data_IF_251018303968
#
_entry.id   IF_251018303968
#
_cell.length_a   1.000
_cell.length_b   1.000
_cell.length_c   1.000
_cell.angle_alpha   90.00
_cell.angle_beta   90.00
_cell.angle_gamma   90.00
#
_symmetry.space_group_name_H-M   'P 1'
#
loop_
_entity.id
_entity.type
_entity.pdbx_description
1 polymer ?
#
# COMPACT_ATOMS: atom_id res chain seq x y z
N UNK A 1 -24.29 24.89 -15.79
CA UNK A 1 -23.23 25.86 -15.37
C UNK A 1 -22.91 27.14 -15.08
N UNK A 2 -23.66 27.61 -16.24
CA UNK A 2 -23.74 29.07 -15.95
C UNK A 2 -24.21 30.12 -15.28
N UNK A 3 -25.27 29.86 -14.82
CA UNK A 3 -26.65 30.08 -13.90
C UNK A 3 -25.82 30.24 -11.93
N UNK A 4 -25.07 29.13 -12.06
CA UNK A 4 -24.43 29.02 -10.70
C UNK A 4 -23.33 29.90 -10.67
N UNK A 5 -22.24 29.70 -11.70
CA UNK A 5 -21.57 30.84 -11.63
C UNK A 5 -21.90 32.72 -11.21
N UNK A 6 -23.13 32.96 -12.13
CA UNK A 6 -23.61 34.13 -12.07
C UNK A 6 -24.49 34.45 -10.87
N UNK A 7 -25.23 33.57 -10.34
CA UNK A 7 -25.39 33.97 -8.86
C UNK A 7 -24.03 33.98 -7.76
N UNK A 8 -23.00 33.10 -7.72
CA UNK A 8 -22.18 33.37 -7.02
C UNK A 8 -21.38 34.57 -7.26
N UNK A 9 -21.60 34.98 -8.38
CA UNK A 9 -20.73 36.47 -8.48
C UNK A 9 -21.96 37.53 -8.07
N UNK A 10 -22.94 37.58 -7.72
CA UNK A 10 -24.14 38.65 -7.42
C UNK A 10 -23.75 38.54 -5.81
N UNK A 11 -23.48 37.38 -5.00
CA UNK A 11 -23.17 37.22 -3.64
C UNK A 11 -21.96 37.27 -2.84
N UNK A 12 -21.07 36.80 -3.77
CA UNK A 12 -19.51 37.24 -3.65
C UNK A 12 -18.81 38.47 -3.02
N UNK A 13 -18.85 38.62 -1.61
CA UNK A 13 -18.19 39.04 -0.93
C UNK A 13 -17.06 38.99 -1.57
N UNK A 14 -16.20 39.97 -1.76
CA UNK A 14 -14.42 40.15 -2.23
C UNK A 14 -14.14 40.34 -1.26
N UNK A 15 -13.45 39.05 -1.15
CA UNK A 15 -12.86 38.48 -0.21
C UNK A 15 -11.09 38.87 -0.55
N UNK A 16 -10.29 39.81 0.25
CA UNK A 16 -8.61 40.02 0.73
C UNK A 16 -7.80 39.01 1.36
N UNK A 17 -7.14 38.51 1.06
CA UNK A 17 -6.25 37.43 1.61
C UNK A 17 -5.63 38.70 2.42
N UNK A 18 -5.65 38.39 3.81
CA UNK A 18 -5.00 39.34 4.82
C UNK A 18 -3.14 38.95 4.99
N UNK A 19 -2.66 37.85 4.60
CA UNK A 19 -1.03 38.06 4.65
C UNK A 19 -0.65 38.90 2.78
N UNK A 20 -1.19 37.89 1.84
CA UNK A 20 -0.72 38.78 0.42
C UNK A 20 -1.53 39.95 0.28
N UNK A 21 -2.68 40.48 0.68
CA UNK A 21 -3.80 41.53 0.45
C UNK A 21 -4.31 41.28 -0.73
N UNK A 22 -3.90 40.28 -1.49
CA UNK A 22 -4.69 39.90 -3.06
C UNK A 22 -5.83 39.57 -2.87
N UNK A 23 -6.93 39.55 -3.77
CA UNK A 23 -8.39 38.86 -4.01
C UNK A 23 -8.61 38.20 -5.18
N UNK A 24 -7.34 37.91 -5.89
CA UNK A 24 -7.20 36.81 -7.12
C UNK A 24 -6.85 35.77 -6.49
N UNK A 25 -7.67 34.47 -6.67
CA UNK A 25 -7.04 33.24 -6.55
C UNK A 25 -8.07 32.17 -6.65
N UNK A 26 -7.81 31.22 -7.22
CA UNK A 26 -9.09 30.07 -7.70
C UNK A 26 -9.42 29.32 -6.01
N UNK A 27 -10.95 28.99 -6.29
CA UNK A 27 -11.69 29.02 -5.22
C UNK A 27 -11.46 28.11 -3.74
N UNK A 28 -10.53 26.95 -4.99
CA UNK A 28 -10.54 26.24 -3.79
C UNK A 28 -9.30 26.25 -3.00
N UNK A 29 -8.59 27.14 -2.99
CA UNK A 29 -7.53 27.70 -2.26
C UNK A 29 -7.37 28.73 -0.79
N UNK A 30 -8.53 29.46 -0.98
CA UNK A 30 -8.97 29.66 0.52
C UNK A 30 -9.56 29.31 1.39
N UNK A 31 -9.27 29.61 2.52
CA UNK A 31 -9.69 28.94 4.18
C UNK A 31 -9.92 30.26 4.93
N UNK A 32 -11.05 29.70 5.38
CA UNK A 32 -12.26 30.71 6.14
C UNK A 32 -11.46 29.96 7.44
N UNK A 33 -11.15 31.57 8.41
CA UNK A 33 -11.17 31.18 10.13
C UNK A 33 -12.29 30.87 10.72
N UNK A 34 -12.41 29.86 11.43
CA UNK A 34 -13.37 29.33 12.33
C UNK A 34 -13.71 29.92 13.97
N UNK A 35 -12.45 30.73 14.08
CA UNK A 35 -12.43 31.88 15.49
C UNK A 35 -13.60 33.28 15.27
N UNK A 36 -14.45 32.86 14.17
CA UNK A 36 -15.43 34.35 14.23
C UNK A 36 -15.24 35.66 13.49
N UNK A 37 -13.71 35.46 13.56
CA UNK A 37 -12.77 36.78 12.79
C UNK A 37 -13.38 36.70 11.10
N UNK A 38 -14.14 37.98 10.65
CA UNK A 38 -14.09 37.82 8.96
C UNK A 38 -12.55 38.05 8.49
N UNK A 39 -11.72 37.15 8.56
CA UNK A 39 -10.39 37.01 8.02
C UNK A 39 -10.19 35.85 6.91
N UNK A 40 -9.54 35.96 6.08
CA UNK A 40 -9.30 34.91 4.91
C UNK A 40 -8.28 35.30 4.33
N UNK A 41 -7.14 33.73 3.99
CA UNK A 41 -6.30 33.57 3.71
C UNK A 41 -6.08 32.64 2.61
N UNK A 42 -5.20 32.92 1.63
CA UNK A 42 -5.16 31.72 1.15
C UNK A 42 -4.23 30.83 1.16
N UNK A 43 -4.66 29.53 1.55
CA UNK A 43 -3.68 28.37 1.66
C UNK A 43 -2.21 28.22 1.77
N UNK A 44 -1.50 28.58 0.38
CA UNK A 44 -0.31 28.78 -0.10
C UNK A 44 0.51 30.00 1.29
N UNK A 45 -0.65 30.95 1.37
CA UNK A 45 0.05 32.23 1.94
C UNK A 45 0.05 31.98 3.39
N UNK A 46 -0.98 31.03 3.87
CA UNK A 46 -1.11 30.46 5.50
C UNK A 46 -0.05 29.60 5.71
N UNK A 47 0.60 28.71 4.62
CA UNK A 47 1.48 27.68 4.92
C UNK A 47 3.16 28.54 5.06
N UNK A 48 3.34 29.51 4.10
CA UNK A 48 4.21 30.70 4.25
C UNK A 48 4.37 31.21 5.44
N UNK A 49 3.13 31.61 6.13
CA UNK A 49 3.06 32.32 7.29
C UNK A 49 3.42 31.37 8.27
N UNK A 50 3.25 30.01 8.04
CA UNK A 50 3.50 29.17 9.34
C UNK A 50 4.60 28.49 9.25
N UNK A 51 5.54 29.03 7.96
CA UNK A 51 7.01 28.31 7.94
C UNK A 51 7.73 29.74 8.78
N UNK A 52 7.49 30.64 8.67
CA UNK A 52 8.20 32.14 9.36
C UNK A 52 7.54 32.20 10.54
N UNK A 53 6.58 31.84 11.06
CA UNK A 53 6.26 31.42 12.67
C UNK A 53 7.12 30.63 13.32
N UNK A 54 7.45 29.40 12.42
CA UNK A 54 8.42 28.41 13.48
C UNK A 54 9.46 28.25 13.02
N UNK A 55 10.12 29.74 11.48
CA UNK A 55 11.35 30.11 11.36
C UNK A 55 11.72 31.08 12.52
N UNK A 56 11.17 31.86 13.08
CA UNK A 56 11.63 32.77 14.13
C UNK A 56 11.68 32.26 15.59
N UNK A 57 11.19 30.63 15.77
CA UNK A 57 11.81 30.37 16.82
C UNK A 57 12.74 28.76 17.33
N UNK A 58 13.64 29.20 15.77
CA UNK A 58 14.61 28.17 15.64
C UNK A 58 15.68 28.92 16.48
N UNK A 59 16.31 28.12 17.48
CA UNK A 59 17.26 28.38 18.43
C UNK A 59 16.50 28.34 19.88
N UNK A 60 15.23 28.96 19.40
CA UNK A 60 14.55 28.97 21.15
C UNK A 60 13.43 27.98 21.59
N UNK A 61 14.43 26.77 21.62
CA UNK A 61 13.93 25.34 22.38
C UNK A 61 15.06 24.94 22.98
N UNK A 62 15.22 24.28 24.00
CA UNK A 62 16.35 23.84 25.02
C UNK A 62 16.90 22.23 24.16
N UNK A 63 17.56 21.88 24.72
CA UNK A 63 18.35 20.77 24.18
C UNK A 63 17.82 19.32 24.19
N UNK A 64 16.87 19.53 25.45
CA UNK A 64 16.11 18.00 25.50
C UNK A 64 14.42 18.11 25.00
N UNK A 65 14.16 18.82 24.52
CA UNK A 65 12.75 19.21 24.23
C UNK A 65 12.52 18.52 22.73
N UNK A 66 11.69 17.61 22.75
CA UNK A 66 11.34 16.53 21.67
C UNK A 66 10.79 17.48 20.45
N UNK A 67 10.49 18.28 20.52
CA UNK A 67 10.09 19.37 19.36
C UNK A 67 11.15 20.18 18.63
N UNK A 68 12.79 20.30 18.79
CA UNK A 68 13.39 20.81 18.96
C UNK A 68 14.15 20.46 16.95
N UNK A 69 13.65 21.97 16.25
CA UNK A 69 14.30 21.90 14.95
C UNK A 69 15.27 22.77 15.03
N UNK A 70 16.64 21.61 14.00
CA UNK A 70 17.78 22.38 14.06
C UNK A 70 17.98 22.82 12.41
N UNK A 71 16.80 22.95 11.84
CA UNK A 71 17.26 23.88 10.96
C UNK A 71 16.09 24.34 9.95
N UNK A 72 15.73 25.15 9.06
CA UNK A 72 15.01 25.70 8.06
C UNK A 72 14.48 24.08 7.26
N UNK A 73 15.20 23.37 6.62
CA UNK A 73 14.62 22.17 6.01
C UNK A 73 13.75 21.14 6.60
N UNK A 74 14.17 21.14 8.11
CA UNK A 74 13.30 20.43 9.18
C UNK A 74 12.17 20.70 9.20
N UNK A 75 11.70 22.50 8.83
CA UNK A 75 10.49 23.32 9.23
C UNK A 75 9.96 22.69 7.57
N UNK A 76 10.77 22.84 6.90
CA UNK A 76 9.89 22.62 5.43
C UNK A 76 9.34 21.27 5.46
N UNK A 77 10.28 19.93 5.84
CA UNK A 77 10.15 18.77 5.96
C UNK A 77 8.62 18.88 6.52
N UNK A 78 8.70 19.09 7.63
CA UNK A 78 7.35 18.59 8.36
C UNK A 78 5.80 19.56 8.29
N UNK A 79 6.29 20.87 7.31
CA UNK A 79 5.02 21.98 6.92
C UNK A 79 4.25 20.27 5.51
N UNK A 80 5.35 19.87 4.84
CA UNK A 80 4.78 19.06 3.98
C UNK A 80 4.65 17.50 4.61
N UNK A 81 4.56 17.08 5.80
CA UNK A 81 4.14 15.89 6.03
C UNK A 81 2.68 16.37 7.02
N UNK A 82 2.00 18.13 7.13
CA UNK A 82 1.31 18.07 7.92
C UNK A 82 0.26 18.33 6.74
N UNK A 83 0.63 18.95 5.62
CA UNK A 83 -0.43 19.23 4.05
C UNK A 83 -0.54 17.79 3.70
N UNK A 84 0.59 17.07 3.52
CA UNK A 84 0.00 15.65 2.55
C UNK A 84 -0.87 14.84 3.40
N UNK A 85 -2.41 14.93 2.54
CA UNK A 85 -2.99 14.35 3.03
C UNK A 85 -2.89 12.53 2.53
N UNK A 86 -2.16 11.87 1.53
CA UNK A 86 -1.83 10.40 1.12
C UNK A 86 -0.62 10.06 2.00
N UNK A 87 -0.06 10.54 3.16
CA UNK A 87 1.05 10.44 3.82
C UNK A 87 1.41 9.23 4.24
N UNK A 88 0.08 8.30 4.75
CA UNK A 88 -0.13 7.35 4.70
C UNK A 88 0.12 6.01 4.10
N UNK A 89 0.48 6.62 2.40
CA UNK A 89 0.90 5.34 1.84
C UNK A 89 1.99 5.46 1.88
N UNK A 90 3.01 6.05 2.22
CA UNK A 90 4.53 5.89 2.34
C UNK A 90 5.07 5.26 3.63
N UNK A 91 3.62 4.82 4.79
CA UNK A 91 4.15 4.73 6.23
C UNK A 91 3.73 2.96 6.23
N UNK A 92 4.39 2.56 7.20
CA UNK A 92 4.08 0.92 7.52
C UNK A 92 2.77 1.23 8.83
N UNK A 93 1.58 0.78 8.41
CA UNK A 93 0.77 0.75 9.48
C UNK A 93 0.23 -0.29 9.91
N UNK A 94 1.12 -1.08 11.01
CA UNK A 94 0.97 -2.17 12.02
C UNK A 94 -0.91 -2.54 12.21
N UNK A 95 -1.20 -3.67 12.25
CA UNK A 95 -2.15 -3.87 12.82
C UNK A 95 -2.77 -3.47 14.07
N UNK A 96 -2.22 -3.78 15.03
CA UNK A 96 -2.33 -2.66 16.21
C UNK A 96 -2.95 -1.48 15.93
N UNK A 97 -2.08 -0.73 15.46
CA UNK A 97 -2.23 0.69 14.77
C UNK A 97 -4.06 0.89 14.40
N UNK A 98 -4.10 -0.11 13.47
CA UNK A 98 -5.26 0.05 12.90
C UNK A 98 -6.54 -0.27 13.72
N UNK A 99 -6.27 -1.15 14.77
CA UNK A 99 -7.59 -1.66 15.40
C UNK A 99 -7.74 -0.51 16.39
N UNK A 100 -6.88 0.42 17.21
CA UNK A 100 -6.38 1.42 17.49
C UNK A 100 -7.77 2.56 17.43
N UNK A 101 -7.92 2.68 15.85
CA UNK A 101 -8.64 3.55 14.96
C UNK A 101 -9.90 3.31 14.62
N UNK A 102 -10.30 1.87 15.08
CA UNK A 102 -11.61 1.81 15.07
C UNK A 102 -12.28 1.89 16.77
N UNK A 103 -13.31 2.91 16.23
CA UNK A 103 -14.03 3.68 17.54
C UNK A 103 -14.64 2.41 18.20
N UNK A 104 -15.61 1.67 18.06
CA UNK A 104 -15.85 0.54 18.44
C UNK A 104 -14.88 -0.55 19.15
N UNK A 105 -13.98 -0.40 19.14
CA UNK A 105 -13.10 -2.00 19.54
C UNK A 105 -11.71 -0.98 20.42
N UNK A 106 -11.92 -0.20 20.54
CA UNK A 106 -10.78 0.75 21.59
C UNK A 106 -9.53 0.12 21.93
N UNK A 107 -9.11 0.65 22.99
CA UNK A 107 -7.53 0.87 23.30
C UNK A 107 -7.46 -0.69 23.80
N UNK A 108 -8.51 -1.00 24.75
CA UNK A 108 -8.49 -2.54 25.26
C UNK A 108 -7.99 -3.47 24.86
N UNK A 109 -9.24 -3.65 23.73
CA UNK A 109 -8.75 -4.68 22.78
C UNK A 109 -7.12 -4.72 22.23
N UNK A 110 -6.71 -3.36 21.56
CA UNK A 110 -5.62 -3.06 20.78
C UNK A 110 -4.12 -3.47 21.61
N UNK A 111 -4.00 -3.84 23.18
CA UNK A 111 -3.51 -3.93 23.71
C UNK A 111 -2.97 -5.88 24.03
N UNK A 112 -3.88 -6.58 23.86
CA UNK A 112 -4.12 -7.83 23.47
C UNK A 112 -3.70 -8.67 22.25
N UNK A 113 -4.29 -7.28 21.01
CA UNK A 113 -3.99 -7.58 20.26
C UNK A 113 -2.07 -7.13 19.53
N UNK A 114 -1.52 -6.41 20.45
CA UNK A 114 -0.57 -5.92 20.13
C UNK A 114 0.44 -6.80 20.98
N UNK A 115 -0.04 -7.68 21.56
CA UNK A 115 1.21 -8.50 22.51
C UNK A 115 0.68 -10.01 21.93
N UNK A 116 -0.18 -10.13 20.90
CA UNK A 116 -0.44 -10.92 19.63
C UNK A 116 0.22 -11.03 18.59
N UNK A 117 0.45 -9.98 17.84
CA UNK A 117 0.86 -9.64 16.99
C UNK A 117 2.54 -9.72 17.20
N UNK A 118 2.71 -8.87 18.11
CA UNK A 118 4.66 -8.94 18.71
C UNK A 118 4.67 -10.64 18.88
N UNK A 119 4.22 -11.05 19.62
CA UNK A 119 4.22 -13.02 19.92
C UNK A 119 4.10 -13.14 18.70
N UNK A 120 3.20 -13.20 17.69
CA UNK A 120 3.18 -13.65 16.28
C UNK A 120 4.92 -13.32 15.34
N UNK A 121 5.17 -12.00 15.37
CA UNK A 121 6.58 -11.89 14.29
C UNK A 121 7.34 -12.42 14.88
N UNK A 122 7.75 -12.30 16.40
CA UNK A 122 8.52 -12.92 17.34
C UNK A 122 8.53 -14.58 16.94
N UNK A 123 8.33 -14.93 17.17
CA UNK A 123 7.80 -16.61 16.62
C UNK A 123 8.09 -16.98 15.39
N UNK A 124 7.84 -15.95 14.34
CA UNK A 124 7.81 -16.57 12.57
C UNK A 124 9.41 -15.61 12.26
N UNK A 125 9.84 -15.55 13.17
CA UNK A 125 10.96 -13.99 12.42
C UNK A 125 10.77 -13.23 11.46
N UNK A 126 9.72 -12.61 11.56
CA UNK A 126 9.53 -11.66 10.78
C UNK A 126 10.23 -10.29 11.61
N UNK A 127 11.02 -10.00 10.62
CA UNK A 127 11.98 -8.90 11.02
C UNK A 127 11.19 -7.99 11.72
N UNK A 128 11.84 -7.96 13.30
CA UNK A 128 12.04 -6.90 14.38
C UNK A 128 11.57 -5.44 13.66
N UNK A 129 10.28 -4.77 13.42
CA UNK A 129 10.66 -3.37 12.64
C UNK A 129 12.01 -2.61 13.24
N UNK A 130 12.56 -2.58 11.74
CA UNK A 130 14.02 -2.06 12.11
C UNK A 130 14.12 -1.45 13.55
N UNK A 131 14.85 -1.61 14.54
CA UNK A 131 15.44 -1.54 15.69
C UNK A 131 16.35 -0.01 15.43
N UNK A 132 16.50 0.28 13.79
CA UNK A 132 17.20 1.59 13.21
C UNK A 132 16.11 2.53 12.98
N UNK A 133 14.88 2.48 13.98
CA UNK A 133 13.92 3.43 13.81
C UNK A 133 14.61 4.57 14.52
N UNK A 134 15.40 5.63 13.53
CA UNK A 134 16.16 6.78 13.87
C UNK A 134 15.15 8.17 14.49
N UNK A 135 15.33 8.38 15.69
CA UNK A 135 14.57 9.28 16.22
C UNK A 135 13.96 10.21 15.30
N UNK A 136 14.92 10.62 14.38
CA UNK A 136 14.87 11.52 13.14
C UNK A 136 13.64 11.40 12.31
N UNK A 137 13.27 9.51 12.13
CA UNK A 137 12.05 9.71 11.22
C UNK A 137 10.46 9.60 12.24
N UNK A 138 10.49 9.59 13.25
CA UNK A 138 9.36 9.95 14.09
C UNK A 138 8.53 10.88 13.52
N UNK A 139 7.83 11.41 12.99
CA UNK A 139 6.68 12.95 12.69
C UNK A 139 6.78 13.11 14.01
N UNK A 140 7.20 14.46 14.18
CA UNK A 140 7.21 14.93 15.88
C UNK A 140 6.48 16.56 14.98
N UNK A 141 5.28 17.07 15.27
CA UNK A 141 4.40 17.79 14.68
C UNK A 141 5.48 19.20 14.70
N UNK A 142 4.93 20.40 13.92
CA UNK A 142 5.72 21.68 14.28
C UNK A 142 5.43 21.74 15.89
N UNK A 143 6.59 23.27 16.65
CA UNK A 143 5.95 23.48 17.85
C UNK A 143 4.54 24.58 17.26
N UNK A 144 4.54 25.13 16.45
CA UNK A 144 2.95 25.60 15.87
C UNK A 144 2.17 24.88 14.71
N UNK A 145 1.53 23.80 15.27
CA UNK A 145 0.74 23.18 14.04
C UNK A 145 -0.18 24.46 13.21
N UNK A 146 -0.58 24.74 14.22
CA UNK A 146 -1.85 25.52 14.19
C UNK A 146 -1.77 27.20 14.76
N UNK A 147 -1.27 28.28 13.47
CA UNK A 147 -1.09 29.51 13.59
C UNK A 147 -2.80 30.44 14.67
N UNK A 148 -2.43 31.22 15.80
CA UNK A 148 -3.08 32.07 16.41
C UNK A 148 -4.22 32.89 15.38
N UNK A 149 -5.37 33.43 15.24
CA UNK A 149 -5.86 34.27 14.93
C UNK A 149 -5.14 35.40 15.09
N UNK A 150 -4.66 37.22 13.86
CA UNK A 150 -4.00 37.62 14.30
C UNK A 150 -4.89 38.44 15.29
N UNK A 151 -5.93 38.84 15.06
CA UNK A 151 -6.79 39.57 15.80
C UNK A 151 -7.83 38.84 16.90
N UNK A 152 -7.81 38.14 17.06
CA UNK A 152 -8.68 37.55 18.52
C UNK A 152 -7.58 36.23 19.22
N UNK A 153 -6.19 36.03 18.76
CA UNK A 153 -5.11 35.17 18.98
C UNK A 153 -6.06 33.70 19.58
N UNK A 154 -7.15 33.32 19.24
CA UNK A 154 -7.51 32.05 18.96
C UNK A 154 -7.15 31.26 18.37
N UNK A 155 -7.49 30.25 18.31
CA UNK A 155 -6.88 29.35 17.06
C UNK A 155 -7.90 29.22 15.86
N UNK A 156 -6.78 29.58 14.56
CA UNK A 156 -7.54 29.52 13.29
C UNK A 156 -8.62 28.84 12.50
N UNK A 157 -7.97 27.92 12.67
CA UNK A 157 -8.91 26.39 12.13
C UNK A 157 -8.86 25.36 13.87
N UNK A 158 -10.08 24.72 13.81
CA UNK A 158 -10.17 23.81 14.86
C UNK A 158 -10.07 22.68 14.29
N UNK A 159 -9.83 22.26 12.94
CA UNK A 159 -9.44 20.74 11.78
C UNK A 159 -8.18 21.08 11.39
N UNK A 160 -6.88 20.55 11.63
CA UNK A 160 -6.46 20.79 10.47
C UNK A 160 -6.55 20.16 9.28
N UNK A 161 -7.29 19.42 8.73
CA UNK A 161 -8.59 19.09 8.06
C UNK A 161 -8.36 20.20 6.39
N UNK A 162 -8.47 21.13 6.75
CA UNK A 162 -8.34 22.58 5.70
C UNK A 162 -7.26 22.87 5.42
N UNK A 163 -5.85 22.40 6.34
CA UNK A 163 -4.55 22.73 5.60
C UNK A 163 -4.53 21.49 4.47
N UNK A 164 -5.08 20.27 4.40
CA UNK A 164 -4.52 19.22 3.73
C UNK A 164 -4.65 19.90 2.06
N UNK A 165 -3.53 19.34 1.68
CA UNK A 165 -4.10 19.46 0.14
C UNK A 165 -4.35 18.09 -0.39
N UNK A 166 -5.30 18.62 -1.25
CA UNK A 166 -6.04 18.39 -2.08
C UNK A 166 -5.62 17.44 -3.69
N UNK A 167 -4.82 15.71 -3.94
CA UNK A 167 -4.92 16.12 -4.75
C UNK A 167 -6.09 16.17 -6.51
N UNK A 168 -5.61 16.60 -7.31
CA UNK A 168 -6.01 17.04 -8.88
C UNK A 168 -6.21 15.25 -8.84
N UNK A 169 -5.61 14.62 -8.95
CA UNK A 169 -5.39 13.16 -9.65
C UNK A 169 -7.16 12.51 -8.91
N UNK A 170 -8.27 12.42 -9.83
CA UNK A 170 -9.34 11.30 -9.31
C UNK A 170 -8.56 10.29 -8.63
N UNK A 171 -8.15 9.59 -9.57
CA UNK A 171 -6.98 8.37 -9.89
C UNK A 171 -6.43 7.78 -8.09
N UNK A 172 -5.76 8.88 -7.97
CA UNK A 172 -5.09 8.65 -6.46
C UNK A 172 -5.86 8.80 -5.70
N UNK A 173 -6.85 9.69 -5.39
CA UNK A 173 -8.17 9.64 -4.75
C UNK A 173 -9.07 8.72 -4.61
N UNK A 174 -9.10 7.67 -5.85
CA UNK A 174 -10.04 6.25 -5.65
C UNK A 174 -8.89 5.57 -4.90
N UNK A 175 -7.60 5.50 -5.29
CA UNK A 175 -6.17 4.40 -4.79
C UNK A 175 -6.79 4.46 -3.31
N UNK A 176 -6.52 5.91 -2.70
CA UNK A 176 -6.54 6.28 -1.69
C UNK A 176 -7.76 5.67 -0.76
N UNK A 177 -8.89 5.73 -1.03
CA UNK A 177 -10.11 5.57 -0.36
C UNK A 177 -10.25 3.65 -0.84
N UNK A 178 -9.54 3.28 -1.58
CA UNK A 178 -9.78 2.19 -1.81
C UNK A 178 -8.72 1.25 -0.62
N UNK A 179 -7.06 1.88 -0.45
CA UNK A 179 -6.75 1.71 0.89
C UNK A 179 -7.27 1.30 1.74
N UNK A 180 -8.01 2.54 2.00
CA UNK A 180 -8.65 3.00 3.19
C UNK A 180 -9.96 2.12 3.75
N UNK A 181 -10.66 1.48 2.55
CA UNK A 181 -11.37 0.24 2.94
C UNK A 181 -10.77 -0.87 3.25
N UNK A 182 -9.54 -1.36 2.56
CA UNK A 182 -9.25 -2.41 2.15
C UNK A 182 -8.79 -2.71 4.01
N UNK A 183 -8.35 -1.31 4.42
CA UNK A 183 -7.80 -1.53 5.94
C UNK A 183 -8.91 -1.98 6.63
N UNK A 184 -9.67 -1.47 6.77
CA UNK A 184 -10.31 -1.76 7.91
C UNK A 184 -11.53 -3.56 7.43
N UNK A 185 -11.75 -3.68 6.39
CA UNK A 185 -12.05 -4.78 5.61
C UNK A 185 -11.04 -5.69 6.20
N UNK A 186 -9.86 -5.77 5.72
CA UNK A 186 -8.84 -6.79 6.30
C UNK A 186 -8.39 -6.74 7.68
N UNK A 187 -8.69 -6.24 8.41
CA UNK A 187 -8.81 -6.02 9.56
C UNK A 187 -10.12 -6.60 10.26
N UNK A 188 -11.15 -6.65 9.88
CA UNK A 188 -12.33 -7.38 10.27
C UNK A 188 -12.51 -8.92 10.07
N UNK A 189 -11.51 -9.32 9.04
CA UNK A 189 -11.64 -10.30 8.23
C UNK A 189 -10.75 -10.82 9.24
N UNK A 190 -9.73 -10.51 9.21
CA UNK A 190 -8.75 -11.37 10.64
C UNK A 190 -9.14 -11.09 11.92
N UNK A 191 -9.99 -10.50 12.30
CA UNK A 191 -10.65 -10.63 13.67
C UNK A 191 -11.51 -11.80 13.70
N UNK A 192 -12.25 -11.80 12.69
CA UNK A 192 -13.41 -12.65 12.19
C UNK A 192 -12.74 -14.09 12.25
N UNK A 193 -11.46 -14.28 11.70
CA UNK A 193 -10.38 -15.21 11.47
C UNK A 193 -10.07 -15.94 13.23
N UNK A 194 -9.24 -14.88 13.98
CA UNK A 194 -8.97 -15.03 15.02
C UNK A 194 -10.29 -15.92 16.00
N UNK A 195 -11.48 -15.10 15.88
CA UNK A 195 -12.70 -15.41 16.64
C UNK A 195 -12.95 -17.18 16.47
N UNK A 196 -13.20 -17.38 15.28
CA UNK A 196 -13.80 -18.25 14.56
C UNK A 196 -12.68 -19.93 14.23
N UNK A 197 -11.70 -19.54 15.29
CA UNK A 197 -10.74 -20.47 14.94
C UNK A 197 -9.65 -20.26 13.72
N UNK A 198 -8.43 -19.91 14.02
CA UNK A 198 -7.63 -19.70 12.62
C UNK A 198 -7.69 -20.83 11.97
N UNK A 199 -7.70 -21.82 12.50
CA UNK A 199 -6.78 -23.31 11.52
C UNK A 199 -7.82 -23.58 10.66
N UNK A 200 -9.13 -23.88 11.39
CA UNK A 200 -10.43 -23.96 10.68
C UNK A 200 -10.84 -23.03 9.92
N UNK A 201 -10.91 -22.02 10.12
CA UNK A 201 -10.58 -20.74 8.73
C UNK A 201 -10.32 -20.70 7.83
N UNK A 202 -8.18 -20.78 7.67
CA UNK A 202 -7.48 -21.47 6.77
C UNK A 202 -7.99 -21.76 6.45
N UNK A 203 -8.48 -23.14 6.73
CA UNK A 203 -8.65 -24.63 5.78
C UNK A 203 -9.67 -24.10 4.95
N UNK A 204 -10.82 -23.84 5.36
CA UNK A 204 -11.76 -23.77 4.71
C UNK A 204 -11.70 -22.80 3.44
N UNK A 205 -11.01 -21.16 3.71
CA UNK A 205 -10.64 -20.38 2.73
C UNK A 205 -9.46 -21.08 1.50
N UNK A 206 -8.63 -21.71 1.84
CA UNK A 206 -7.81 -22.78 1.14
C UNK A 206 -8.37 -23.44 0.29
N UNK A 207 -9.43 -24.31 0.87
CA UNK A 207 -10.53 -25.32 -0.25
C UNK A 207 -11.18 -24.29 -0.74
N UNK A 208 -11.68 -23.22 -0.76
CA UNK A 208 -12.62 -22.53 -1.18
C UNK A 208 -11.94 -22.04 -2.52
N UNK A 209 -10.77 -21.67 -2.37
CA UNK A 209 -9.83 -20.93 -3.44
C UNK A 209 -8.66 -22.17 -4.15
N UNK A 210 -8.95 -23.00 -3.51
CA UNK A 210 -8.74 -24.13 -4.73
C UNK A 210 -10.06 -25.13 -5.75
N UNK A 211 -10.57 -25.28 -5.02
CA UNK A 211 -12.02 -25.22 -5.82
C UNK A 211 -12.63 -24.20 -6.83
N UNK A 212 -12.14 -22.88 -6.41
CA UNK A 212 -12.95 -21.51 -7.20
C UNK A 212 -11.39 -22.03 -8.77
N UNK A 213 -9.76 -22.01 -8.02
CA UNK A 213 -9.25 -21.80 -9.54
C UNK A 213 -9.24 -23.01 -10.03
N UNK A 214 -9.30 -24.42 -9.32
CA UNK A 214 -9.15 -25.66 -10.30
C UNK A 214 -10.43 -26.38 -10.71
N UNK A 215 -10.40 -27.05 -11.77
CA UNK A 215 -11.20 -28.03 -11.80
C UNK A 215 -11.59 -29.08 -10.94
N UNK A 216 -13.04 -29.90 -10.34
CA UNK A 216 -13.08 -30.21 -9.40
C UNK A 216 -12.25 -31.76 -9.99
N UNK A 217 -12.26 -31.92 -11.14
CA UNK A 217 -11.71 -33.42 -11.58
C UNK A 217 -10.20 -33.30 -11.50
N UNK A 218 -9.97 -32.13 -11.64
CA UNK A 218 -7.97 -32.32 -10.81
C UNK A 218 -8.26 -32.10 -9.67
N UNK A 219 -9.10 -31.57 -9.06
CA UNK A 219 -8.86 -31.68 -7.30
C UNK A 219 -9.14 -32.89 -7.24
N UNK A 220 -9.82 -33.91 -7.39
CA UNK A 220 -10.19 -35.31 -6.90
C UNK A 220 -8.78 -36.08 -7.62
N UNK A 221 -8.15 -35.64 -8.27
CA UNK A 221 -6.93 -36.93 -8.84
C UNK A 221 -5.78 -36.17 -7.96
N UNK A 222 -5.84 -34.91 -7.53
CA UNK A 222 -4.77 -34.14 -6.28
C UNK A 222 -4.76 -34.77 -5.08
N UNK A 223 -6.43 -34.80 -4.66
CA UNK A 223 -6.31 -35.13 -3.43
C UNK A 223 -6.65 -36.43 -3.32
N UNK A 224 -7.03 -37.63 -4.29
CA UNK A 224 -7.33 -38.98 -4.06
C UNK A 224 -8.53 -39.13 -3.27
N UNK A 225 -9.50 -38.39 -3.71
CA UNK A 225 -11.01 -38.44 -3.22
C UNK A 225 -11.87 -38.35 -4.21
N UNK A 226 -13.11 -38.82 -4.10
CA UNK A 226 -14.18 -38.93 -4.82
C UNK A 226 -14.83 -37.64 -5.09
N UNK A 227 -15.32 -37.03 -4.03
CA UNK A 227 -16.00 -35.25 -4.31
C UNK A 227 -15.08 -34.55 -3.04
N UNK A 228 -14.71 -33.26 -3.48
CA UNK A 228 -14.20 -31.80 -2.47
C UNK A 228 -15.26 -31.93 -1.93
N UNK A 229 -16.36 -31.94 -1.56
CA UNK A 229 -17.25 -31.44 -0.81
C UNK A 229 -17.25 -32.82 0.80
N UNK A 230 -16.97 -33.51 -0.09
CA UNK A 230 -16.45 -34.63 1.74
C UNK A 230 -15.37 -34.05 2.32
N UNK A 231 -14.56 -33.07 2.23
CA UNK A 231 -13.56 -32.13 3.08
C UNK A 231 -14.62 -31.33 4.24
N UNK A 232 -15.55 -30.65 3.24
CA UNK A 232 -16.04 -29.30 4.01
C UNK A 232 -16.83 -30.26 5.45
N UNK A 233 -17.44 -31.34 5.37
CA UNK A 233 -17.96 -31.96 6.60
C UNK A 233 -16.88 -32.38 7.33
N UNK A 234 -16.14 -32.80 6.88
CA UNK A 234 -14.80 -33.26 7.59
C UNK A 234 -14.34 -31.74 8.63
N UNK A 235 -13.59 -30.83 7.42
CA UNK A 235 -13.71 -29.63 8.38
C UNK A 235 -14.46 -29.20 9.44
N UNK A 236 -15.94 -29.38 9.48
CA UNK A 236 -16.55 -29.16 10.58
C UNK A 236 -16.04 -29.51 12.01
N UNK A 237 -15.27 -30.47 12.39
CA UNK A 237 -14.79 -30.79 13.46
C UNK A 237 -13.87 -30.91 13.59
N UNK A 238 -12.73 -30.73 14.86
CA UNK A 238 -11.50 -30.83 15.07
C UNK A 238 -10.84 -32.27 14.89
N UNK A 239 -11.63 -33.20 15.11
CA UNK A 239 -11.53 -34.58 15.10
C UNK A 239 -11.25 -34.81 12.79
N UNK A 240 -12.37 -34.65 12.33
CA UNK A 240 -12.42 -34.69 11.30
C UNK A 240 -11.53 -34.00 10.64
N UNK A 241 -10.76 -32.55 11.17
CA UNK A 241 -10.08 -32.46 10.55
C UNK A 241 -8.73 -33.47 10.70
N UNK A 242 -8.44 -33.85 11.56
CA UNK A 242 -7.23 -34.64 12.20
C UNK A 242 -7.22 -35.98 11.51
N UNK A 243 -8.23 -36.50 10.65
CA UNK A 243 -8.49 -37.83 10.01
C UNK A 243 -8.44 -37.34 8.63
N UNK A 244 -7.84 -35.73 8.11
CA UNK A 244 -7.80 -35.54 6.49
C UNK A 244 -5.69 -36.28 6.91
N UNK A 245 -5.51 -36.41 6.02
CA UNK A 245 -3.65 -36.67 5.80
C UNK A 245 -3.14 -35.64 5.98
N UNK A 246 -1.91 -35.65 6.19
CA UNK A 246 -1.33 -34.51 6.49
C UNK A 246 -0.57 -33.99 5.10
N UNK A 247 -0.29 -34.15 4.22
CA UNK A 247 0.02 -34.23 2.74
C UNK A 247 -1.39 -33.56 2.52
N UNK A 248 -2.53 -33.70 2.36
CA UNK A 248 -3.57 -33.18 1.74
C UNK A 248 -4.33 -31.69 2.87
N UNK A 249 -3.72 -31.49 3.96
CA UNK A 249 -3.72 -30.38 4.88
C UNK A 249 -2.80 -29.94 4.49
N UNK A 250 -1.51 -29.92 4.31
CA UNK A 250 -0.75 -29.15 3.96
C UNK A 250 -0.53 -28.21 2.43
N UNK A 251 -1.60 -29.12 2.08
CA UNK A 251 -1.55 -28.84 0.36
C UNK A 251 -3.01 -27.20 0.40
N UNK A 252 -3.45 -27.96 1.20
CA UNK A 252 -5.01 -27.14 1.52
C UNK A 252 -4.88 -25.95 2.14
N UNK A 253 -4.23 -25.98 3.44
CA UNK A 253 -3.96 -24.74 4.20
C UNK A 253 -3.08 -24.01 3.60
N UNK A 254 -1.62 -24.51 2.64
CA UNK A 254 -0.61 -23.77 2.16
C UNK A 254 -1.01 -23.16 1.52
N UNK A 255 -1.93 -23.29 0.34
CA UNK A 255 -2.47 -22.60 -0.81
C UNK A 255 -2.23 -21.23 -0.17
N UNK A 256 -3.32 -20.95 0.50
CA UNK A 256 -3.86 -19.48 1.29
C UNK A 256 -2.38 -19.23 1.48
N UNK A 257 -1.80 -19.47 2.61
CA UNK A 257 -0.21 -18.75 2.77
C UNK A 257 0.61 -18.93 1.71
N UNK A 258 0.92 -19.71 0.66
CA UNK A 258 1.36 -19.16 -0.69
C UNK A 258 1.05 -18.23 -0.98
N UNK A 259 -0.38 -17.79 -1.38
CA UNK A 259 -1.30 -16.71 -1.59
C UNK A 259 -0.60 -15.12 -1.59
N UNK A 260 -0.78 -15.50 -0.11
CA UNK A 260 -0.24 -14.14 1.06
C UNK A 260 1.13 -14.19 0.98
N UNK A 261 1.96 -15.41 0.77
CA UNK A 261 3.49 -14.74 0.15
C UNK A 261 3.67 -13.85 -1.17
N UNK A 262 2.43 -13.89 -1.94
CA UNK A 262 3.18 -12.39 -2.78
C UNK A 262 3.70 -11.43 -3.20
N UNK A 263 3.29 -10.82 -1.83
CA UNK A 263 3.61 -9.65 -1.51
C UNK A 263 4.10 -9.29 0.37
N UNK A 264 4.20 -10.75 1.18
CA UNK A 264 5.12 -10.63 1.86
C UNK A 264 6.41 -10.53 1.24
N UNK A 265 6.89 -10.03 2.56
CA UNK A 265 8.71 -9.92 2.90
C UNK A 265 9.37 -10.95 3.75
N UNK A 266 10.50 -11.23 3.33
CA UNK A 266 11.25 -12.20 4.57
C UNK A 266 11.38 -13.75 3.68
N UNK A 267 12.23 -13.99 4.82
CA UNK A 267 12.69 -15.48 4.39
C UNK A 267 11.73 -16.15 4.64
N UNK A 268 11.05 -16.53 5.29
CA UNK A 268 10.13 -17.73 5.63
C UNK A 268 8.93 -17.16 4.29
N UNK A 269 8.74 -16.38 3.73
CA UNK A 269 7.85 -15.71 2.68
C UNK A 269 8.41 -16.15 1.16
N UNK A 270 9.99 -15.84 1.24
CA UNK A 270 10.81 -16.69 -0.24
C UNK A 270 10.66 -18.60 0.24
N UNK A 271 10.83 -18.90 1.17
CA UNK A 271 11.39 -20.55 1.50
C UNK A 271 9.65 -20.99 1.03
N UNK A 272 8.82 -20.23 1.47
CA UNK A 272 7.24 -20.60 0.90
C UNK A 272 6.64 -20.41 -0.54
N UNK A 273 6.87 -19.80 -1.33
CA UNK A 273 7.09 -18.89 -2.20
C UNK A 273 7.81 -20.23 -3.65
N UNK A 274 9.25 -21.01 -2.73
CA UNK A 274 9.79 -21.96 -3.42
C UNK A 274 9.64 -23.27 -3.66
N UNK A 275 9.43 -23.74 -1.93
CA UNK A 275 9.27 -24.91 -1.46
C UNK A 275 7.37 -24.98 -1.73
N UNK A 276 6.39 -24.36 -1.84
CA UNK A 276 5.03 -24.59 -2.08
C UNK A 276 4.54 -24.96 -3.59
N UNK A 277 4.68 -24.31 -4.31
CA UNK A 277 5.16 -24.90 -5.83
C UNK A 277 5.41 -25.99 -6.05
N UNK A 278 6.58 -26.41 -5.84
CA UNK A 278 7.33 -27.61 -6.17
C UNK A 278 6.72 -28.89 -5.61
N UNK A 279 6.08 -28.52 -3.99
CA UNK A 279 5.25 -29.42 -3.37
C UNK A 279 4.32 -30.00 -4.38
N UNK A 280 3.35 -28.51 -4.35
CA UNK A 280 2.25 -28.99 -5.45
C UNK A 280 2.52 -29.70 -6.51
N UNK A 281 3.70 -29.04 -6.68
CA UNK A 281 3.86 -30.16 -8.43
C UNK A 281 3.67 -31.49 -8.24
N UNK A 282 4.45 -32.16 -7.34
CA UNK A 282 5.01 -32.96 -6.91
C UNK A 282 3.62 -33.98 -6.92
N UNK A 283 2.39 -33.25 -6.43
CA UNK A 283 0.96 -34.05 -6.32
C UNK A 283 0.62 -34.02 -7.32
N UNK A 284 0.46 -32.85 -8.04
CA UNK A 284 -0.22 -32.68 -9.95
C UNK A 284 0.40 -34.03 -10.73
N UNK A 285 1.02 -34.64 -10.77
CA UNK A 285 2.32 -35.04 -11.90
C UNK A 285 1.24 -35.95 -12.53
N UNK A 286 -0.24 -36.35 -11.77
CA UNK A 286 -0.86 -37.21 -12.53
C UNK A 286 -1.23 -36.51 -13.88
N UNK A 287 -1.41 -34.74 -13.74
CA UNK A 287 -2.15 -34.06 -14.59
C UNK A 287 -1.74 -33.44 -15.83
N UNK A 288 -1.35 -34.12 -17.23
CA UNK A 288 -0.26 -33.04 -17.79
C UNK A 288 -0.70 -32.03 -18.46
N UNK A 289 -2.06 -31.29 -18.56
CA UNK A 289 -2.12 -30.36 -18.78
C UNK A 289 -2.05 -29.21 -17.87
N UNK A 290 -2.19 -29.39 -16.17
CA UNK A 290 -1.89 -29.21 -15.16
C UNK A 290 -0.12 -28.61 -14.81
N UNK A 291 0.29 -29.37 -14.69
CA UNK A 291 1.59 -29.63 -14.68
C UNK A 291 2.67 -28.78 -15.66
N UNK A 292 1.86 -28.67 -16.93
CA UNK A 292 2.62 -28.04 -17.71
C UNK A 292 2.22 -26.42 -17.96
N UNK A 293 0.87 -26.20 -17.38
CA UNK A 293 -0.07 -24.91 -16.85
C UNK A 293 1.17 -23.96 -15.49
N UNK A 294 1.57 -24.95 -14.75
CA UNK A 294 2.04 -24.41 -13.69
C UNK A 294 3.29 -24.26 -13.67
N UNK A 295 3.74 -24.96 -14.83
CA UNK A 295 5.72 -25.17 -15.42
C UNK A 295 5.53 -23.89 -16.03
N UNK A 296 4.59 -23.30 -16.85
CA UNK A 296 4.74 -22.28 -17.58
C UNK A 296 4.68 -21.44 -16.66
N UNK A 297 3.87 -21.18 -15.53
CA UNK A 297 3.60 -19.85 -15.20
C UNK A 297 4.55 -19.20 -14.19
N UNK A 298 5.44 -20.61 -13.69
CA UNK A 298 6.87 -20.52 -12.99
C UNK A 298 7.86 -19.83 -13.67
N UNK A 299 8.42 -20.47 -15.18
CA UNK A 299 8.71 -20.06 -16.11
C UNK A 299 9.09 -18.50 -16.47
N UNK A 300 7.47 -17.91 -16.30
CA UNK A 300 7.11 -16.55 -17.07
C UNK A 300 7.32 -15.41 -15.72
N UNK A 301 6.86 -15.92 -14.44
CA UNK A 301 7.51 -15.28 -13.15
C UNK A 301 8.98 -15.43 -13.18
N UNK A 302 9.72 -16.66 -13.45
CA UNK A 302 11.34 -16.17 -13.09
C UNK A 302 11.69 -15.12 -14.39
N UNK A 303 11.49 -15.47 -15.58
CA UNK A 303 11.68 -14.31 -16.68
C UNK A 303 11.12 -13.03 -15.91
N UNK A 304 9.74 -12.79 -15.45
CA UNK A 304 9.46 -11.51 -14.76
C UNK A 304 10.24 -10.84 -14.17
N UNK A 305 10.51 -12.05 -13.19
CA UNK A 305 11.52 -11.55 -11.94
C UNK A 305 13.01 -10.87 -12.49
N UNK A 306 13.62 -11.91 -13.14
CA UNK A 306 14.78 -11.60 -13.68
C UNK A 306 15.09 -10.51 -15.22
N UNK A 307 14.13 -9.51 -15.75
CA UNK A 307 14.36 -8.91 -16.74
C UNK A 307 13.29 -8.00 -16.60
N UNK A 308 12.26 -8.07 -15.97
CA UNK A 308 10.90 -6.50 -15.81
C UNK A 308 11.46 -6.39 -14.51
N UNK A 309 11.42 -7.11 -13.80
CA UNK A 309 11.53 -6.39 -11.73
C UNK A 309 12.39 -5.34 -11.41
N UNK A 310 13.92 -5.75 -12.55
CA UNK A 310 14.75 -4.83 -12.24
C UNK A 310 14.64 -3.59 -13.27
N UNK A 311 14.28 -3.86 -14.46
CA UNK A 311 14.01 -2.83 -14.69
C UNK A 311 13.16 -1.47 -14.12
N UNK A 312 11.84 -2.38 -13.94
CA UNK A 312 10.96 -1.29 -13.35
C UNK A 312 11.64 -0.57 -11.73
N UNK A 313 12.43 -1.20 -11.25
CA UNK A 313 13.32 -1.00 -9.94
C UNK A 313 14.17 0.15 -9.79
N UNK A 314 14.76 -0.17 -11.45
CA UNK A 314 15.58 1.04 -12.01
C UNK A 314 14.44 2.52 -12.37
N UNK A 315 13.52 2.45 -12.86
CA UNK A 315 12.79 3.36 -13.04
C UNK A 315 12.32 4.01 -11.87
N UNK A 316 11.85 3.24 -11.02
CA UNK A 316 11.16 3.45 -9.97
C UNK A 316 13.02 4.58 -9.06
N UNK A 317 13.91 3.87 -9.21
CA UNK A 317 14.60 4.80 -8.51
C UNK A 317 15.36 6.09 -9.03
N UNK A 318 15.68 6.21 -10.47
CA UNK A 318 15.63 7.32 -10.99
C UNK A 318 14.11 8.56 -11.11
N UNK A 319 13.26 7.77 -10.89
CA UNK A 319 11.99 8.79 -10.16
C UNK A 319 11.91 9.22 -9.11
N UNK A 320 12.21 8.31 -8.52
CA UNK A 320 12.91 9.18 -6.60
C UNK A 320 13.56 9.83 -6.43
N UNK A 321 14.79 9.33 -7.13
CA UNK A 321 16.14 10.85 -7.65
C UNK A 321 15.42 11.85 -7.54
N UNK A 322 14.92 12.05 -8.82
CA UNK A 322 14.32 13.41 -9.44
C UNK A 322 13.19 14.10 -8.81
N UNK A 323 12.74 13.50 -7.73
CA UNK A 323 11.77 13.93 -7.06
C UNK A 323 12.34 14.31 -5.51
N UNK A 324 13.30 13.76 -4.92
CA UNK A 324 13.32 13.76 -3.84
C UNK A 324 13.02 13.95 -3.25
N UNK A 325 11.48 13.10 -2.34
CA UNK A 325 10.65 13.70 -1.45
C UNK A 325 10.64 13.46 0.09
N UNK A 326 10.16 14.85 0.77
CA UNK A 326 10.78 15.16 1.63
C UNK A 326 10.90 14.44 3.18
N UNK A 327 9.88 13.12 2.72
CA UNK A 327 10.36 11.94 4.34
C UNK A 327 11.67 10.91 3.70
N UNK A 328 12.21 11.36 2.78
CA UNK A 328 13.41 10.61 2.43
C UNK A 328 14.44 11.61 2.97
N UNK A 329 15.13 10.90 3.83
CA UNK A 329 16.69 11.52 4.82
C UNK A 329 17.55 11.23 3.70
N UNK A 330 18.61 12.22 3.17
CA UNK A 330 19.98 11.79 2.43
C UNK A 330 20.49 10.42 2.93
N UNK A 331 20.78 10.80 4.00
CA UNK A 331 21.38 9.90 5.41
C UNK A 331 20.36 8.43 5.18
N UNK A 332 18.96 8.64 5.28
CA UNK A 332 18.47 7.22 4.99
C UNK A 332 18.44 6.67 4.00
N UNK A 333 18.56 7.45 2.18
CA UNK A 333 18.68 7.02 1.05
C UNK A 333 20.56 6.54 0.54
N UNK A 334 21.84 7.03 1.28
CA UNK A 334 22.48 6.65 1.62
C UNK A 334 22.59 5.04 2.32
N UNK A 335 22.40 5.29 3.30
CA UNK A 335 21.71 3.99 4.45
C UNK A 335 21.10 2.58 3.74
N UNK A 336 20.27 2.98 2.47
CA UNK A 336 19.34 2.18 1.88
C UNK A 336 20.46 1.68 0.70
N UNK A 337 21.82 2.21 0.87
CA UNK A 337 22.79 1.32 0.51
C UNK A 337 23.07 0.53 -1.11
N UNK A 338 22.36 1.53 -2.03
CA UNK A 338 22.63 1.26 -3.42
C UNK A 338 23.92 1.74 -4.31
N UNK A 339 24.93 0.87 -3.75
CA UNK A 339 26.26 1.07 -4.98
C UNK A 339 25.69 0.76 -5.95
N UNK A 340 25.82 1.30 -6.89
CA UNK A 340 25.70 1.05 -8.66
C UNK A 340 26.88 -0.24 -8.95
N UNK A 341 27.23 -0.77 -8.16
CA UNK A 341 27.76 -1.78 -9.10
C UNK A 341 27.79 -2.80 -7.87
N UNK A 342 27.13 -3.39 -8.37
CA UNK A 342 27.41 -5.43 -8.36
C UNK A 342 25.87 -5.83 -8.66
N UNK A 343 26.19 -6.73 -9.64
CA UNK A 343 24.87 -7.72 -9.70
C UNK A 343 24.70 -8.94 -8.79
N UNK A 344 24.03 -8.41 -7.50
CA UNK A 344 23.64 -9.38 -6.53
C UNK A 344 22.44 -9.68 -6.78
N UNK A 345 22.40 -11.22 -6.66
CA UNK A 345 20.90 -11.71 -7.05
C UNK A 345 21.27 -12.31 -5.62
N UNK A 346 20.67 -11.56 -4.45
CA UNK A 346 20.82 -12.34 -2.84
C UNK A 346 19.91 -11.00 -2.57
N UNK A 347 18.81 -11.19 -1.73
CA UNK A 347 18.32 -10.84 -0.43
C UNK A 347 19.23 -9.81 0.29
N UNK A 348 18.20 -8.76 0.59
CA UNK A 348 18.66 -7.61 1.76
C UNK A 348 18.89 -6.22 1.10
N UNK A 349 17.42 -5.74 0.29
CA UNK A 349 17.99 -4.73 -0.01
C UNK A 349 16.05 -4.13 -0.43
N UNK A 350 15.56 -3.17 0.40
CA UNK A 350 14.56 -2.67 -0.25
C UNK A 350 14.08 -1.96 -1.40
N UNK A 351 13.18 -2.95 -2.14
CA UNK A 351 12.47 -2.93 -3.42
C UNK A 351 12.01 -1.22 -3.57
N UNK A 352 12.83 -0.47 -4.37
CA UNK A 352 12.81 1.16 -4.46
C UNK A 352 10.91 1.41 -5.02
N UNK A 353 10.67 -0.25 -5.46
CA UNK A 353 8.63 0.16 -6.13
C UNK A 353 7.97 0.11 -4.79
N UNK A 354 8.53 0.12 -3.66
CA UNK A 354 8.05 0.21 -2.24
C UNK A 354 8.50 0.93 -1.48
N UNK A 355 9.34 2.21 -1.66
CA UNK A 355 9.48 3.36 -0.59
C UNK A 355 8.35 4.31 -1.04
N UNK A 356 7.33 4.81 -2.16
CA UNK A 356 6.91 5.66 -1.96
C UNK A 356 5.12 5.33 -1.79
N UNK A 357 4.56 4.40 -2.16
CA UNK A 357 3.74 3.39 -2.07
C UNK A 357 3.86 1.95 -1.37
N UNK A 358 3.91 1.65 0.04
CA UNK A 358 4.28 0.71 0.67
C UNK A 358 3.64 -0.46 0.85
N UNK A 359 3.51 -1.42 0.40
CA UNK A 359 2.46 -2.52 0.28
C UNK A 359 2.35 -3.04 1.79
N UNK A 360 1.11 -3.15 1.85
CA UNK A 360 0.94 -3.36 3.91
C UNK A 360 0.29 -4.71 3.90
N UNK A 361 0.23 -5.21 5.20
CA UNK A 361 -0.05 -6.38 5.50
C UNK A 361 -1.47 -6.61 5.06
N UNK A 362 -2.40 -5.94 5.12
CA UNK A 362 -3.94 -5.29 4.36
C UNK A 362 -3.90 -5.97 2.57
N UNK A 363 -3.05 -5.23 2.29
CA UNK A 363 -3.02 -5.24 1.09
C UNK A 363 -2.87 -6.78 0.52
N UNK A 364 -2.13 -7.36 1.17
CA UNK A 364 -1.29 -8.50 0.69
C UNK A 364 -2.67 -9.77 1.37
N UNK A 365 -3.32 -9.19 2.10
CA UNK A 365 -4.43 -10.38 2.83
C UNK A 365 -6.04 -10.24 1.33
N UNK A 366 -6.26 -9.36 1.31
CA UNK A 366 -6.92 -9.09 0.63
C UNK A 366 -6.99 -9.22 -0.92
N UNK A 367 -5.12 -9.09 -1.54
CA UNK A 367 -5.02 -9.06 -2.34
C UNK A 367 -4.73 -11.35 -2.78
N UNK A 368 -4.20 -12.01 -1.44
CA UNK A 368 -4.73 -13.06 -1.61
C UNK A 368 -6.22 -13.94 -1.70
N UNK A 369 -7.09 -13.10 -1.02
CA UNK A 369 -8.51 -13.37 -1.40
C UNK A 369 -9.58 -13.04 -2.67
N UNK A 370 -8.96 -11.69 -2.68
CA UNK A 370 -9.34 -11.72 -4.37
C UNK A 370 -8.72 -12.03 -5.56
N UNK A 371 -7.83 -12.29 -5.25
CA UNK A 371 -6.88 -13.20 -6.18
C UNK A 371 -7.56 -13.80 -7.24
N UNK A 372 -7.87 -15.45 -6.08
CA UNK A 372 -8.47 -16.55 -7.23
C UNK A 372 -10.04 -15.60 -7.84
N UNK A 373 -10.95 -15.34 -7.64
CA UNK A 373 -11.92 -14.46 -7.93
C UNK A 373 -11.79 -13.83 -9.49
N UNK A 374 -10.71 -12.84 -9.19
CA UNK A 374 -10.23 -12.09 -10.30
C UNK A 374 -9.63 -12.88 -11.32
N UNK A 375 -8.58 -14.35 -11.06
CA UNK A 375 -7.88 -14.83 -12.08
C UNK A 375 -9.12 -15.67 -12.73
N UNK A 376 -10.37 -16.03 -12.46
CA UNK A 376 -11.20 -16.84 -12.75
C UNK A 376 -12.01 -16.10 -13.45
N UNK A 377 -12.52 -15.32 -13.23
CA UNK A 377 -13.65 -14.01 -14.06
C UNK A 377 -12.90 -13.63 -15.32
N UNK A 378 -11.41 -13.22 -15.24
CA UNK A 378 -10.68 -13.03 -16.60
C UNK A 378 -10.69 -14.06 -17.69
N UNK A 379 -10.26 -15.34 -16.76
CA UNK A 379 -10.09 -16.59 -17.44
C UNK A 379 -11.51 -16.94 -18.61
N UNK A 380 -12.31 -16.85 -17.49
CA UNK A 380 -13.71 -17.07 -18.43
C UNK A 380 -14.29 -16.17 -19.69
N UNK A 381 -13.71 -14.83 -19.03
CA UNK A 381 -14.16 -13.68 -20.66
C UNK A 381 -12.83 -14.31 -21.54
N UNK A 382 -11.53 -14.65 -21.46
CA UNK A 382 -10.25 -15.24 -22.16
C UNK A 382 -11.14 -16.29 -22.96
N UNK A 383 -11.34 -17.27 -22.58
CA UNK A 383 -12.50 -18.06 -23.40
C UNK A 383 -13.47 -17.74 -24.78
N UNK A 384 -13.93 -16.80 -23.91
CA UNK A 384 -14.84 -16.16 -25.40
C UNK A 384 -14.18 -15.22 -25.81
N UNK A 385 -13.63 -14.12 -25.63
CA UNK A 385 -12.74 -13.90 -26.66
C UNK A 385 -11.28 -13.78 -27.49
N UNK A 386 -11.04 -15.29 -27.14
CA UNK A 386 -9.95 -15.56 -27.45
C UNK A 386 -9.96 -17.07 -28.15
N UNK A 387 -11.23 -17.96 -28.76
CA UNK A 387 -11.63 -19.37 -29.06
C UNK A 387 -10.49 -20.03 -29.59
N UNK A 388 -9.40 -19.20 -30.42
CA UNK A 388 -8.29 -19.77 -30.77
C UNK A 388 -7.40 -20.36 -29.66
N UNK A 389 -7.24 -19.75 -28.88
CA UNK A 389 -6.26 -19.88 -27.68
C UNK A 389 -6.96 -21.52 -26.80
N UNK A 390 -8.24 -21.62 -27.15
CA UNK A 390 -9.09 -22.71 -26.86
C UNK A 390 -8.65 -24.13 -27.52
N UNK A 391 -8.94 -23.89 -28.92
CA UNK A 391 -8.53 -24.96 -29.58
C UNK A 391 -7.05 -25.36 -29.97
N UNK A 392 -6.41 -24.45 -29.44
CA UNK A 392 -4.54 -24.77 -29.55
C UNK A 392 -4.09 -25.76 -27.89
N UNK A 393 -5.20 -25.30 -27.11
CA UNK A 393 -4.91 -26.26 -25.72
C UNK A 393 -5.80 -27.61 -26.07
N UNK A 394 -6.75 -27.37 -26.76
CA UNK A 394 -7.63 -28.76 -27.26
C UNK A 394 -6.41 -30.03 -27.82
N UNK A 395 -6.04 -28.94 -29.08
CA UNK A 395 -5.07 -29.40 -30.14
C UNK A 395 -4.13 -30.07 -29.58
N UNK A 396 -3.51 -29.51 -28.42
CA UNK A 396 -2.64 -30.25 -27.40
C UNK A 396 -2.48 -31.24 -26.56
N UNK A 397 -4.19 -31.24 -25.87
CA UNK A 397 -4.14 -31.89 -24.77
C UNK A 397 -6.07 -32.36 -24.79
N UNK A 398 -6.32 -33.24 -26.50
CA UNK A 398 -7.25 -33.51 -26.98
C UNK A 398 -8.50 -34.09 -25.55
N UNK A 399 -7.78 -34.37 -24.21
CA UNK A 399 -8.80 -35.37 -23.50
C UNK A 399 -9.19 -34.29 -22.30
N UNK A 400 -8.64 -33.14 -22.82
CA UNK A 400 -8.98 -32.37 -21.76
C UNK A 400 -10.25 -32.11 -21.32
N UNK A 401 -11.20 -31.74 -20.11
CA UNK A 401 -12.01 -31.17 -20.03
C UNK A 401 -12.55 -29.50 -20.11
N UNK A 402 -13.68 -28.80 -20.51
CA UNK A 402 -13.99 -27.76 -20.86
C UNK A 402 -13.16 -27.00 -19.29
N UNK A 403 -13.70 -27.75 -18.44
CA UNK A 403 -13.30 -26.88 -16.97
C UNK A 403 -11.80 -26.87 -16.70
N UNK A 404 -11.04 -28.27 -17.39
CA UNK A 404 -9.63 -27.91 -17.48
C UNK A 404 -8.79 -26.94 -18.42
N UNK A 405 -9.67 -26.49 -19.30
CA UNK A 405 -9.24 -25.37 -20.17
C UNK A 405 -9.83 -24.18 -19.60
N UNK A 406 -10.32 -24.06 -18.81
CA UNK A 406 -10.92 -22.81 -17.84
C UNK A 406 -9.86 -22.47 -16.79
N UNK A 407 -10.11 -23.35 -16.58
CA UNK A 407 -8.63 -23.52 -14.87
C UNK A 407 -7.29 -23.11 -15.70
N UNK A 408 -6.99 -23.90 -17.17
CA UNK A 408 -5.74 -23.21 -17.83
C UNK A 408 -5.33 -21.65 -18.17
N UNK A 409 -6.47 -21.59 -18.43
CA UNK A 409 -6.99 -19.83 -18.69
C UNK A 409 -6.91 -19.06 -17.26
N UNK A 410 -7.48 -19.34 -16.65
CA UNK A 410 -7.32 -18.86 -14.99
C UNK A 410 -5.77 -18.37 -14.67
N UNK A 411 -5.29 -19.53 -15.12
CA UNK A 411 -3.52 -19.62 -14.64
C UNK A 411 -3.12 -19.23 -15.37
N UNK A 412 -3.19 -18.39 -16.83
CA UNK A 412 -2.73 -17.42 -17.93
C UNK A 412 -2.94 -16.15 -17.11
N UNK A 413 -4.71 -15.94 -16.89
CA UNK A 413 -4.66 -14.40 -16.42
C UNK A 413 -4.22 -14.58 -15.13
N UNK A 414 -4.16 -15.64 -14.12
CA UNK A 414 -3.50 -14.45 -12.72
C UNK A 414 -1.98 -14.41 -13.24
N UNK A 415 -0.78 -14.33 -14.18
CA UNK A 415 0.55 -13.69 -14.82
C UNK A 415 0.12 -12.46 -15.29
N UNK A 416 -0.79 -12.49 -15.82
CA UNK A 416 -1.43 -11.33 -16.51
C UNK A 416 -1.90 -10.25 -16.17
N UNK A 417 -2.62 -10.51 -14.99
CA UNK A 417 -2.94 -9.45 -13.80
C UNK A 417 -1.86 -8.87 -12.85
N UNK A 418 -1.18 -10.15 -12.84
CA UNK A 418 0.13 -10.14 -11.61
C UNK A 418 1.29 -8.50 -12.39
N UNK A 419 1.50 -8.85 -13.75
CA UNK A 419 2.04 -8.20 -14.22
C UNK A 419 1.61 -6.42 -14.68
N UNK A 420 -0.19 -6.92 -14.37
CA UNK A 420 -0.89 -5.61 -14.90
C UNK A 420 -0.89 -4.54 -13.62
N UNK A 421 -1.10 -5.57 -12.52
CA UNK A 421 -0.42 -4.77 -10.96
C UNK A 421 0.15 -3.67 -10.61
N UNK A 422 1.49 -4.69 -11.79
CA UNK A 422 3.06 -3.66 -11.32
C UNK A 422 2.85 -2.47 -12.05
N UNK A 423 2.65 -2.74 -13.17
CA UNK A 423 2.60 -1.47 -14.06
C UNK A 423 1.12 -1.05 -13.74
N UNK A 424 0.30 -1.02 -12.65
CA UNK A 424 -0.89 0.10 -12.31
C UNK A 424 0.07 0.72 -10.67
N UNK A 425 0.16 -0.15 -9.91
CA UNK A 425 1.10 0.48 -9.13
C UNK A 425 2.01 1.37 -9.09
N UNK A 426 2.94 1.21 -10.55
CA UNK A 426 4.16 2.43 -11.38
C UNK A 426 2.99 3.58 -11.76
N UNK A 427 1.95 3.41 -12.05
CA UNK A 427 0.97 4.98 -12.71
C UNK A 427 0.47 5.36 -11.47
N UNK A 428 0.85 4.73 -10.12
CA UNK A 428 -0.01 5.40 -9.01
C UNK A 428 0.89 6.50 -8.32
N UNK A 429 2.54 5.28 -8.35
CA UNK A 429 3.18 6.41 -7.95
C UNK A 429 3.78 7.31 -8.32
N UNK A 430 4.00 6.94 -9.63
CA UNK A 430 4.31 8.28 -10.71
C UNK A 430 3.32 9.57 -10.55
N UNK A 431 1.71 9.03 -10.42
CA UNK A 431 0.58 10.16 -9.56
C UNK A 431 0.95 11.03 -8.57
N UNK A 432 1.20 9.59 -7.42
CA UNK A 432 1.72 10.22 -6.14
C UNK A 432 3.21 11.34 -6.12
N UNK A 433 4.39 11.09 -7.27
CA UNK A 433 5.55 11.78 -7.03
C UNK A 433 5.24 12.96 -7.32
N UNK A 434 4.37 12.77 -8.57
CA UNK A 434 3.79 14.32 -8.93
C UNK A 434 3.21 15.05 -7.74
N UNK A 435 2.49 14.41 -7.15
CA UNK A 435 1.51 15.60 -5.91
C UNK A 435 2.72 15.64 -4.90
N UNK A 436 3.88 15.05 -4.54
CA UNK A 436 4.70 15.32 -3.51
C UNK A 436 6.03 16.34 -3.97
N UNK A 437 5.87 16.52 -5.26
CA UNK A 437 6.70 17.62 -6.20
C UNK A 437 5.32 19.03 -6.10
N UNK A 438 4.70 19.11 -6.07
CA UNK A 438 3.32 20.18 -6.10
C UNK A 438 3.56 20.34 -4.59
N UNK A 439 3.32 19.55 -3.56
CA UNK A 439 2.88 19.53 -2.36
C UNK A 439 4.63 20.58 -1.73
N UNK A 440 5.64 20.18 -2.41
CA UNK A 440 6.87 20.77 -2.07
C UNK A 440 7.33 22.04 -2.76
N UNK A 441 6.98 22.36 -3.54
CA UNK A 441 6.54 23.78 -4.58
C UNK A 441 5.85 24.66 -3.43
N UNK A 442 4.99 24.12 -3.15
CA UNK A 442 3.47 25.20 -2.56
C UNK A 442 4.76 25.12 -0.63
N UNK A 443 5.40 24.68 -0.27
CA UNK A 443 6.60 24.82 0.69
C UNK A 443 7.12 25.42 0.65
N UNK A 444 8.42 24.93 -0.39
CA UNK A 444 9.44 25.93 -1.00
C UNK A 444 9.40 27.34 -1.25
N UNK A 445 8.21 27.93 -1.07
CA UNK A 445 7.95 29.22 -1.75
C UNK A 445 9.17 30.58 -1.06
N UNK A 446 9.75 29.87 0.02
CA UNK A 446 10.56 31.20 0.14
C UNK A 446 12.52 30.38 0.02
N UNK A 447 12.81 30.64 -1.29
CA UNK A 447 13.87 30.89 -0.77
C UNK A 447 14.17 32.18 -0.73
N UNK A 448 15.45 32.56 0.78
CA UNK A 448 16.17 33.32 0.97
C UNK A 448 16.54 34.23 -0.02
N UNK A 449 16.49 35.14 -0.27
CA UNK A 449 17.45 36.12 -1.26
C UNK A 449 18.62 36.10 -1.18
N UNK A 450 19.63 35.33 -1.89
CA UNK A 450 21.33 35.26 -1.60
C UNK A 450 22.00 36.48 -1.08
N UNK A 451 21.88 36.77 0.19
CA UNK A 451 23.23 37.58 0.31
C UNK A 451 23.91 37.80 -0.89
N UNK A 452 23.91 39.51 -1.25
CA UNK A 452 25.19 39.54 -2.61
C UNK A 452 26.67 39.13 -2.11
N UNK A 453 27.44 38.48 -2.34
CA UNK A 453 28.46 37.67 -2.80
C UNK A 453 29.19 39.48 -2.59
N UNK A 454 29.98 39.50 -0.99
CA UNK A 454 30.87 40.45 -0.72
C UNK A 454 32.07 40.85 -2.26
N UNK A 455 32.25 40.32 -3.35
CA UNK A 455 32.81 40.75 -4.03
C UNK A 455 32.48 41.88 -5.25
N UNK A 456 31.22 42.48 -5.05
CA UNK A 456 31.05 43.86 -5.63
C UNK A 456 30.99 44.81 -4.92
N UNK A 457 31.96 45.32 -3.98
CA UNK A 457 32.65 46.91 -3.71
C UNK A 457 33.24 47.52 -3.86
#
# INVERSE_FOLDING_TARGET
MNLRRSFDKLFNKQYVCWVCLDAECDDDEWIVHQCGCNLQVHRKCLIGWMYDLNKSKLGSYYTYDTYKINSAQEISRRLCYLIDSNRDMGREIGFAETVQDIPLVGQTWASFICVGDLLIRALAHFNAPDSSFSYDELWRGLPQDVPPCPQCKQKLLKNISALKYRSSSWLLRAFSMCRQVSRYSATILTLHGYAFNPVKSLFKVGLYQLRYLFSEGSLRKIFDISNTKALDVYAESVKGMLSIPADKKITIIGFPLYLLTFKAKGTISLLLRVIFPYYFLKNCRTHKLLNNAITFHGVVIGVYNLLVRPALNKMYASSIEQCNPYFLSRRSAQKSGISPSNFSISFEGVDNSDIIIKSQWYDTVLSALAWPFFCKYMGQRLVVVFPKLNSAILDRYPSATPDDCEMAHSLICSLALYIGYEFMKMGITYLRLKELQDIQRIVNVTPEPTPPTESEV
#
